data_IF_303059826159
#
_entry.id   IF_303059826159
#
_cell.length_a   1.000
_cell.length_b   1.000
_cell.length_c   1.000
_cell.angle_alpha   90.00
_cell.angle_beta   90.00
_cell.angle_gamma   90.00
#
_symmetry.space_group_name_H-M   'P 1'
#
loop_
_entity.id
_entity.type
_entity.pdbx_description
1 polymer ?
#
# COMPACT_ATOMS: atom_id res chain seq x y z
N UNK A 1 -2.09 -22.92 1.24
CA UNK A 1 -2.59 -22.63 -0.33
C UNK A 1 -1.95 -21.46 -0.83
N UNK A 2 -1.16 -21.63 -1.49
CA UNK A 2 0.24 -20.78 -2.04
C UNK A 2 -0.13 -19.56 -2.23
N UNK A 3 0.60 -18.21 -2.17
CA UNK A 3 0.69 -17.18 -2.20
C UNK A 3 0.50 -16.90 -3.91
N UNK A 4 -0.46 -16.45 -4.53
CA UNK A 4 -0.51 -16.03 -5.70
C UNK A 4 -0.25 -14.25 -5.90
N UNK A 5 0.86 -14.16 -7.10
CA UNK A 5 1.28 -13.07 -7.85
C UNK A 5 0.74 -12.84 -9.04
N UNK A 6 0.72 -12.21 -9.65
CA UNK A 6 -0.12 -11.66 -10.73
C UNK A 6 -0.05 -10.11 -11.00
N UNK A 7 0.35 -9.34 -12.46
CA UNK A 7 0.27 -8.32 -12.31
C UNK A 7 -0.46 -7.69 -13.64
N UNK A 8 -0.95 -6.38 -13.79
CA UNK A 8 -1.22 -6.02 -14.68
C UNK A 8 -0.46 -4.70 -15.17
N UNK A 9 -0.46 -4.36 -16.21
CA UNK A 9 0.22 -3.27 -16.93
C UNK A 9 -1.17 -2.00 -17.17
N UNK A 10 -0.75 -0.64 -17.00
CA UNK A 10 -1.50 0.15 -16.96
C UNK A 10 -0.68 1.53 -17.77
N UNK A 11 -1.20 1.94 -18.59
CA UNK A 11 -1.06 3.26 -19.27
C UNK A 11 -1.28 4.39 -18.44
N UNK A 12 -0.22 5.25 -18.05
CA UNK A 12 -0.11 6.48 -17.36
C UNK A 12 0.23 7.44 -18.63
N UNK A 13 -0.79 8.81 -18.48
CA UNK A 13 -0.73 9.54 -19.00
C UNK A 13 0.41 10.48 -20.02
N UNK A 14 1.29 10.51 -18.84
CA UNK A 14 2.49 11.20 -18.86
C UNK A 14 3.54 10.45 -18.41
N UNK A 15 3.90 9.11 -17.99
CA UNK A 15 4.92 8.79 -17.90
C UNK A 15 5.24 7.16 -18.14
N UNK A 16 4.42 7.15 -19.44
CA UNK A 16 4.53 5.26 -20.37
C UNK A 16 3.45 4.72 -19.43
N UNK A 17 3.91 3.24 -19.48
CA UNK A 17 3.27 2.15 -19.18
C UNK A 17 4.05 1.84 -17.54
N UNK A 18 2.81 1.76 -16.37
CA UNK A 18 3.38 1.07 -15.38
C UNK A 18 3.11 -0.43 -14.87
N UNK A 19 3.20 -0.87 -13.73
CA UNK A 19 3.03 -2.09 -13.21
C UNK A 19 2.19 -2.16 -12.02
N UNK A 20 0.51 -3.02 -12.26
CA UNK A 20 0.31 -3.22 -11.09
C UNK A 20 0.58 -4.38 -10.59
N UNK A 21 1.17 -4.36 -9.34
CA UNK A 21 1.63 -5.77 -9.07
C UNK A 21 0.39 -5.99 -8.02
N UNK A 22 -0.16 -7.70 -8.34
CA UNK A 22 -1.56 -8.09 -7.55
C UNK A 22 -1.04 -9.02 -6.76
N UNK A 23 -1.47 -9.23 -5.30
CA UNK A 23 -0.86 -9.74 -4.02
C UNK A 23 -2.30 -10.60 -3.71
N UNK A 24 -2.49 -12.23 -3.67
CA UNK A 24 -3.87 -12.49 -3.32
C UNK A 24 -2.63 -13.81 -2.26
N UNK A 25 -3.92 -14.33 -1.30
CA UNK A 25 -3.51 -15.32 -0.61
C UNK A 25 -4.76 -16.10 -0.48
N UNK A 26 -5.60 -14.96 0.71
CA UNK A 26 -7.39 -16.04 0.92
C UNK A 26 -7.80 -15.03 0.02
N UNK A 27 -7.73 -14.09 -0.76
CA UNK A 27 -9.10 -13.32 -1.57
C UNK A 27 -9.40 -14.24 -2.96
N UNK A 28 -10.76 -14.24 -2.78
CA UNK A 28 -10.75 -15.03 -4.59
C UNK A 28 -10.53 -13.93 -5.60
N UNK A 29 -10.60 -14.64 -6.57
CA UNK A 29 -10.12 -14.29 -7.98
C UNK A 29 -11.14 -13.54 -8.59
N UNK A 30 -12.58 -13.28 -8.18
CA UNK A 30 -13.26 -12.52 -8.86
C UNK A 30 -14.00 -11.49 -7.50
N UNK A 31 -13.18 -11.59 -6.44
CA UNK A 31 -12.79 -10.63 -5.33
C UNK A 31 -12.38 -8.84 -6.17
N UNK A 32 -13.62 -8.07 -6.40
CA UNK A 32 -13.34 -6.70 -6.72
C UNK A 32 -12.88 -5.81 -5.74
N UNK A 33 -13.32 -5.61 -4.18
CA UNK A 33 -12.90 -5.05 -3.48
C UNK A 33 -11.48 -4.71 -2.98
N UNK A 34 -10.58 -3.76 -3.34
CA UNK A 34 -8.96 -3.89 -3.05
C UNK A 34 -8.91 -2.81 -2.40
N UNK A 35 -7.27 -2.57 -1.66
CA UNK A 35 -7.15 -1.45 -1.69
C UNK A 35 -5.33 -1.23 -2.25
N UNK A 36 -5.04 -0.29 -2.85
CA UNK A 36 -3.34 0.14 -3.77
C UNK A 36 -2.54 0.58 -2.79
N UNK A 37 -1.78 0.16 -3.08
CA UNK A 37 -0.79 0.49 -2.11
C UNK A 37 0.37 1.87 -3.52
N UNK A 38 0.39 2.87 -2.92
CA UNK A 38 1.06 3.84 -4.31
C UNK A 38 1.84 4.59 -4.01
N UNK A 39 3.36 4.24 -3.96
CA UNK A 39 3.96 5.40 -4.41
C UNK A 39 3.83 7.00 -5.51
N UNK A 40 3.31 8.21 -4.73
CA UNK A 40 3.34 8.93 -5.61
C UNK A 40 4.45 10.07 -5.86
N UNK A 41 5.04 10.30 -6.98
CA UNK A 41 5.58 12.06 -7.38
C UNK A 41 5.15 13.23 -6.59
N UNK A 42 5.81 13.81 -5.37
CA UNK A 42 5.41 15.25 -5.79
C UNK A 42 6.22 16.17 -6.26
N UNK A 43 6.01 17.08 -6.78
CA UNK A 43 6.84 18.05 -8.03
C UNK A 43 6.77 19.33 -6.81
N UNK A 44 7.94 20.05 -7.12
CA UNK A 44 7.99 21.36 -6.12
C UNK A 44 7.18 22.48 -6.12
N UNK A 45 6.42 22.42 -7.49
CA UNK A 45 4.97 23.23 -7.05
C UNK A 45 3.94 22.49 -6.68
N UNK A 46 3.85 21.45 -6.56
CA UNK A 46 2.81 20.44 -5.68
C UNK A 46 2.23 19.92 -6.53
N UNK A 47 2.22 19.72 -7.37
CA UNK A 47 1.18 18.91 -8.22
C UNK A 47 1.97 16.99 -7.97
N UNK A 48 0.89 16.56 -7.49
CA UNK A 48 0.94 14.82 -7.27
C UNK A 48 0.37 14.10 -8.46
N UNK A 49 1.54 12.85 -8.52
CA UNK A 49 1.42 12.29 -9.62
C UNK A 49 1.06 11.04 -9.24
N UNK A 50 0.33 10.03 -9.17
CA UNK A 50 0.60 8.63 -8.47
C UNK A 50 0.28 7.63 -9.26
N UNK A 51 0.75 8.25 -10.88
CA UNK A 51 0.81 6.57 -11.76
C UNK A 51 2.12 6.95 -12.33
N UNK A 52 3.26 7.32 -11.84
CA UNK A 52 4.41 7.91 -12.03
C UNK A 52 5.20 6.41 -11.67
N UNK A 53 4.69 5.59 -10.62
CA UNK A 53 5.23 4.50 -10.04
C UNK A 53 4.83 3.20 -10.61
N UNK A 54 4.95 1.92 -9.86
CA UNK A 54 4.56 0.65 -9.77
C UNK A 54 3.89 0.59 -8.81
N UNK A 55 2.63 -0.13 -8.52
CA UNK A 55 1.93 -0.02 -7.65
C UNK A 55 1.65 -1.20 -7.21
N UNK A 56 1.19 -1.65 -6.37
CA UNK A 56 0.46 -2.92 -5.28
C UNK A 56 -0.78 -3.21 -4.86
N UNK A 57 -1.56 -3.75 -5.32
CA UNK A 57 -2.84 -3.85 -5.13
C UNK A 57 -2.79 -5.65 -4.15
N UNK A 58 -4.05 -5.16 -2.86
CA UNK A 58 -4.33 -6.31 -1.86
C UNK A 58 -5.77 -6.68 -2.07
N UNK A 59 -6.53 -7.44 -2.11
CA UNK A 59 -7.76 -7.70 -2.15
C UNK A 59 -8.27 -7.64 -1.13
N UNK A 60 -9.70 -7.29 -0.67
CA UNK A 60 -10.73 -7.14 0.98
C UNK A 60 -10.14 -8.41 1.42
N UNK A 61 -10.11 -9.64 1.18
CA UNK A 61 -9.97 -10.94 2.65
C UNK A 61 -8.69 -10.52 2.63
N UNK A 62 -7.57 -9.85 2.14
CA UNK A 62 -6.09 -10.40 2.55
C UNK A 62 -5.79 -9.08 2.89
N UNK A 63 -6.67 -8.08 2.58
CA UNK A 63 -6.01 -6.22 3.39
C UNK A 63 -7.04 -6.48 4.59
N UNK A 64 -7.91 -7.00 4.65
CA UNK A 64 -8.85 -7.00 5.85
C UNK A 64 -8.04 -7.60 7.16
N UNK A 65 -7.25 -9.02 6.52
CA UNK A 65 -6.44 -9.56 7.84
C UNK A 65 -5.11 -8.98 8.28
N UNK A 66 -4.05 -9.13 6.95
CA UNK A 66 -3.25 -8.34 6.98
C UNK A 66 -3.25 -6.73 7.41
N UNK A 67 -3.65 -6.29 6.75
CA UNK A 67 -3.58 -4.60 6.50
C UNK A 67 -4.41 -3.78 7.76
N UNK A 68 -5.63 -3.90 7.39
CA UNK A 68 -6.03 -3.22 8.78
C UNK A 68 -5.97 -3.34 10.45
N UNK A 69 -5.08 -4.42 10.77
CA UNK A 69 -4.58 -4.07 12.23
C UNK A 69 -3.41 -4.00 11.97
N UNK A 70 -2.58 -3.97 10.98
CA UNK A 70 -1.28 -2.72 10.72
C UNK A 70 -1.80 -1.32 10.95
N UNK A 71 -2.73 -0.74 10.21
CA UNK A 71 -3.35 0.46 10.19
C UNK A 71 -3.71 1.20 11.36
N UNK A 72 -4.83 0.42 12.51
CA UNK A 72 -4.82 0.68 13.37
C UNK A 72 -3.83 1.18 14.32
N UNK A 73 -2.67 0.46 14.25
CA UNK A 73 -1.45 0.48 15.06
C UNK A 73 -0.84 1.72 14.85
N UNK A 74 -0.47 1.98 13.42
CA UNK A 74 0.23 3.35 12.96
C UNK A 74 -0.59 4.57 12.87
N UNK A 75 -1.86 4.81 12.88
CA UNK A 75 -2.69 5.83 12.97
C UNK A 75 -2.76 6.38 14.54
N UNK A 76 -2.33 7.54 14.80
CA UNK A 76 -2.84 8.74 13.64
C UNK A 76 -1.75 8.88 12.81
N UNK A 77 -1.82 9.42 11.72
CA UNK A 77 -0.76 9.88 10.60
C UNK A 77 -0.81 11.33 10.44
N UNK A 78 0.48 11.65 9.92
CA UNK A 78 0.51 13.17 9.54
C UNK A 78 0.07 13.58 7.86
N UNK A 79 -0.40 14.15 7.48
CA UNK A 79 -0.75 14.21 5.77
C UNK A 79 1.04 14.85 5.46
N UNK A 80 1.59 14.13 4.65
CA UNK A 80 3.06 15.38 4.30
C UNK A 80 2.87 16.69 3.00
N UNK A 81 2.19 16.69 2.49
CA UNK A 81 1.56 17.80 2.05
C UNK A 81 1.24 18.50 2.95
N UNK A 82 2.19 19.47 3.06
CA UNK A 82 2.20 21.08 4.30
C UNK A 82 1.06 21.80 3.84
N UNK A 83 0.39 21.81 2.73
CA UNK A 83 -1.11 22.22 2.33
C UNK A 83 -2.16 21.31 2.74
N UNK A 84 -1.93 19.89 2.77
CA UNK A 84 -2.75 18.48 2.82
C UNK A 84 -3.62 19.10 4.01
N UNK A 85 -4.26 17.86 4.57
CA UNK A 85 -5.13 18.10 5.56
C UNK A 85 -5.31 17.80 6.91
N UNK A 86 -3.31 17.71 7.68
CA UNK A 86 -3.32 17.90 8.50
C UNK A 86 -2.62 16.21 9.36
N UNK A 87 -3.52 16.35 10.65
CA UNK A 87 -3.53 15.17 10.73
C UNK A 87 -4.80 14.16 10.79
N UNK A 88 -4.43 13.01 10.34
CA UNK A 88 -5.55 11.85 9.42
C UNK A 88 -5.56 10.66 11.11
N UNK A 89 -6.86 10.87 11.83
CA UNK A 89 -6.59 9.80 12.50
C UNK A 89 -7.11 8.99 12.79
N UNK A 90 -7.74 8.10 11.71
CA UNK A 90 -8.06 6.90 11.70
C UNK A 90 -7.51 6.56 9.77
N UNK A 91 -7.75 5.42 9.46
CA UNK A 91 -7.54 5.00 7.89
C UNK A 91 -8.91 4.93 7.56
N UNK A 92 -9.42 5.51 6.40
CA UNK A 92 -10.28 5.52 5.70
C UNK A 92 -10.55 4.66 4.17
N UNK A 93 -11.37 3.73 4.24
CA UNK A 93 -11.31 3.08 3.19
C UNK A 93 -11.99 3.04 1.74
N UNK A 94 -12.32 4.29 2.24
CA UNK A 94 -13.28 5.01 1.12
C UNK A 94 -12.63 6.31 0.90
N UNK A 95 -11.67 7.12 1.16
CA UNK A 95 -10.56 7.86 0.40
C UNK A 95 -9.11 7.84 0.10
N UNK A 96 -8.90 8.35 0.05
CA UNK A 96 -6.78 8.25 -0.34
C UNK A 96 -6.62 8.40 1.48
N UNK A 97 -5.77 7.93 1.36
CA UNK A 97 -5.19 7.94 3.23
C UNK A 97 -3.43 8.04 2.29
N UNK A 98 -3.18 9.66 3.02
CA UNK A 98 -1.65 9.76 2.84
C UNK A 98 -0.56 9.42 3.72
N UNK A 99 0.45 9.29 3.18
CA UNK A 99 1.81 8.93 3.99
C UNK A 99 2.94 9.42 3.47
N UNK A 100 3.61 10.20 4.99
CA UNK A 100 4.85 10.05 4.85
C UNK A 100 6.09 8.81 4.58
N UNK A 101 7.19 9.31 3.99
CA UNK A 101 8.03 8.08 4.20
C UNK A 101 8.43 7.26 5.85
N UNK A 102 8.37 7.70 6.49
CA UNK A 102 8.50 7.27 7.87
C UNK A 102 6.92 6.46 8.37
N UNK A 103 6.16 6.91 8.21
CA UNK A 103 4.95 6.03 8.14
C UNK A 103 4.39 4.98 7.33
N UNK A 104 5.11 5.36 5.82
CA UNK A 104 5.23 4.13 5.31
C UNK A 104 5.89 3.27 5.50
N UNK A 105 7.17 3.09 6.14
CA UNK A 105 8.18 2.53 6.87
C UNK A 105 7.60 1.29 8.19
N UNK A 106 6.72 2.07 8.58
CA UNK A 106 6.47 1.61 9.38
C UNK A 106 5.56 0.28 9.61
N UNK A 107 4.37 0.44 8.68
CA UNK A 107 3.49 -0.64 7.53
C UNK A 107 4.73 -1.48 7.91
N UNK A 108 5.82 -1.68 7.35
CA UNK A 108 6.25 -2.91 6.87
C UNK A 108 6.93 -3.49 8.66
N UNK A 109 7.50 -1.86 9.36
CA UNK A 109 8.10 -2.83 10.76
C UNK A 109 6.78 -3.66 11.22
N UNK A 110 5.57 -3.44 11.29
CA UNK A 110 4.65 -3.63 12.35
C UNK A 110 4.11 -4.24 11.67
N UNK A 111 4.17 -5.11 10.01
CA UNK A 111 3.49 -6.04 9.22
C UNK A 111 4.33 -7.18 9.81
N UNK A 112 5.55 -7.21 9.70
CA UNK A 112 6.32 -8.00 10.16
C UNK A 112 6.61 -8.46 11.55
N UNK A 113 6.09 -7.52 12.60
CA UNK A 113 6.50 -7.93 13.38
C UNK A 113 5.27 -8.42 14.37
N UNK A 114 4.23 -8.25 13.17
CA UNK A 114 2.41 -8.65 13.70
C UNK A 114 2.57 -10.58 12.96
N UNK A 115 3.19 -10.76 11.55
CA UNK A 115 2.79 -11.80 10.91
C UNK A 115 4.07 -12.74 11.05
N UNK A 116 5.43 -11.86 10.52
CA UNK A 116 6.66 -12.91 10.66
C UNK A 116 6.95 -13.47 11.50
N UNK A 117 6.19 -13.96 12.27
CA UNK A 117 6.27 -15.50 13.43
C UNK A 117 4.77 -15.88 13.24
N UNK A 118 4.42 -15.66 12.49
CA UNK A 118 3.04 -17.05 11.91
C UNK A 118 3.54 -18.16 11.85
N UNK A 119 2.89 -19.65 12.54
CA UNK A 119 2.82 -20.76 12.12
C UNK A 119 2.90 -21.02 10.22
N UNK A 120 1.79 -20.27 9.99
CA UNK A 120 1.37 -20.07 8.73
C UNK A 120 2.44 -19.64 7.69
N UNK A 121 3.41 -21.13 6.74
CA UNK A 121 4.43 -20.37 6.08
C UNK A 121 3.68 -19.23 4.61
N UNK A 122 2.71 -19.44 4.20
CA UNK A 122 2.07 -18.46 3.46
C UNK A 122 1.71 -17.43 3.86
N UNK A 123 1.15 -16.93 5.18
CA UNK A 123 1.08 -15.83 5.64
C UNK A 123 2.71 -14.80 5.84
N UNK A 124 3.54 -15.66 6.48
CA UNK A 124 5.42 -15.18 6.53
C UNK A 124 5.45 -14.77 5.28
N UNK A 125 4.66 -15.09 3.84
CA UNK A 125 5.99 -15.39 2.30
C UNK A 125 4.43 -13.81 1.79
N UNK A 126 3.66 -14.02 2.57
CA UNK A 126 2.61 -12.66 2.12
C UNK A 126 3.09 -11.68 2.67
N UNK A 127 3.25 -11.31 4.29
CA UNK A 127 4.03 -10.35 4.78
C UNK A 127 5.14 -9.80 4.24
N UNK A 128 6.08 -11.25 4.07
CA UNK A 128 7.26 -10.74 3.45
C UNK A 128 7.83 -9.60 2.21
N UNK A 129 6.33 -9.97 1.31
CA UNK A 129 6.30 -9.68 -0.23
C UNK A 129 5.74 -8.40 -0.28
N UNK A 130 4.40 -8.07 0.99
CA UNK A 130 3.97 -6.36 1.21
C UNK A 130 4.98 -5.76 1.58
N UNK A 131 5.80 -6.01 2.94
CA UNK A 131 6.86 -5.68 3.67
C UNK A 131 7.83 -4.96 2.70
N UNK A 132 8.55 -5.96 1.31
CA UNK A 132 9.38 -5.76 0.69
C UNK A 132 8.98 -4.96 -0.42
N UNK A 133 8.07 -4.71 -0.99
CA UNK A 133 7.43 -3.35 -1.28
C UNK A 133 7.67 -2.44 -1.09
N UNK A 134 6.54 -2.43 0.16
CA UNK A 134 6.91 -0.64 1.07
C UNK A 134 8.30 -0.35 0.93
N UNK A 135 9.26 -1.19 1.44
CA UNK A 135 10.59 -0.90 2.04
C UNK A 135 11.40 -0.25 0.17
N UNK A 136 11.14 -1.09 -0.80
CA UNK A 136 11.42 -0.97 -2.07
C UNK A 136 11.18 0.37 -2.37
N UNK A 137 9.83 0.79 -2.37
CA UNK A 137 9.35 2.24 -2.89
C UNK A 137 9.36 3.75 -2.46
N UNK A 138 9.70 3.13 -0.41
CA UNK A 138 10.42 4.36 0.37
C UNK A 138 11.74 4.97 -0.36
N UNK A 139 12.22 3.96 -1.26
CA UNK A 139 13.37 4.87 -1.77
C UNK A 139 13.77 5.67 -2.77
N UNK A 140 12.18 5.25 -3.76
CA UNK A 140 11.97 6.33 -4.62
C UNK A 140 11.00 7.23 -4.81
N UNK A 141 10.14 7.54 -3.61
CA UNK A 141 9.17 7.97 -3.55
C UNK A 141 9.39 8.88 -2.38
N UNK A 142 9.15 9.93 -1.79
CA UNK A 142 8.66 10.56 -0.30
C UNK A 142 7.09 10.74 0.41
N UNK A 143 6.57 10.56 -0.96
CA UNK A 143 4.61 10.69 -0.51
C UNK A 143 3.94 9.68 -0.99
N UNK A 144 3.26 8.71 -0.07
CA UNK A 144 2.60 7.45 -0.60
C UNK A 144 0.77 7.57 -0.08
N UNK A 145 0.60 6.85 -0.91
CA UNK A 145 -0.80 6.90 -1.17
C UNK A 145 -1.59 5.62 -0.97
N UNK A 146 -2.43 5.44 -0.19
CA UNK A 146 -3.68 3.92 0.01
C UNK A 146 -4.86 4.67 -0.73
N UNK A 147 -4.90 4.04 -1.80
CA UNK A 147 -6.52 3.85 -2.69
C UNK A 147 -7.23 2.87 -2.44
N UNK A 148 -8.57 3.49 -1.91
CA UNK A 148 -9.45 1.94 -1.72
C UNK A 148 -10.81 2.00 -2.61
N UNK A 149 -10.97 1.10 -3.43
CA UNK A 149 -12.27 1.15 -4.34
C UNK A 149 -13.53 0.40 -3.34
N UNK A 150 -13.86 0.84 -2.68
CA UNK A 150 -15.23 0.51 -2.04
C UNK A 150 -16.62 0.94 -2.55
#
# INVERSE_FOLDING_TARGET
MGIRKTFTEMKSEDFGTIKVSILRLYSAEDELVNIELCPALMTEDGNVFWDRYDSLRIYRADYEHFMIPVFDKIFPVTDPDPKGWGVQEYFDRCSLNWFGREDWLKISQVLRSKFGNSDNEDERAFCDEVAGYIESTADISTIFCIDGNL
#
